data_IF_951438793841
#
_entry.id   IF_951438793841
#
_cell.length_a   1.000
_cell.length_b   1.000
_cell.length_c   1.000
_cell.angle_alpha   90.00
_cell.angle_beta   90.00
_cell.angle_gamma   90.00
#
_symmetry.space_group_name_H-M   'P 1'
#
loop_
_entity.id
_entity.type
_entity.pdbx_description
1 polymer ?
#
# COMPACT_ATOMS: atom_id res chain seq x y z
N UNK A 1 17.26 16.75 5.77
CA UNK A 1 15.80 15.68 5.23
C UNK A 1 14.83 14.92 5.67
N UNK A 2 13.86 15.51 5.91
CA UNK A 2 13.15 14.94 6.60
C UNK A 2 12.09 14.27 5.52
N UNK A 3 12.29 12.76 5.79
CA UNK A 3 11.51 11.60 5.22
C UNK A 3 10.11 12.03 5.92
N UNK A 4 9.02 12.22 4.73
CA UNK A 4 7.85 12.58 4.89
C UNK A 4 7.12 11.17 5.02
N UNK A 5 6.49 10.46 5.79
CA UNK A 5 5.88 9.22 5.77
C UNK A 5 4.41 9.84 5.36
N UNK A 6 3.79 9.43 4.55
CA UNK A 6 2.10 9.38 4.44
C UNK A 6 1.18 8.42 4.98
N UNK A 7 1.07 7.99 5.80
CA UNK A 7 0.18 7.11 6.55
C UNK A 7 -1.06 7.05 5.42
N UNK A 8 -1.64 5.82 5.30
CA UNK A 8 -2.64 5.51 4.80
C UNK A 8 -3.61 5.61 5.82
N UNK A 9 -4.69 6.38 5.05
CA UNK A 9 -6.03 6.43 5.36
C UNK A 9 -6.83 5.15 5.71
N UNK A 10 -6.74 3.97 4.90
CA UNK A 10 -7.49 2.99 5.67
C UNK A 10 -6.76 2.32 7.17
N UNK A 11 -7.34 2.82 7.96
CA UNK A 11 -6.62 2.57 9.43
C UNK A 11 -7.05 1.49 9.59
N UNK A 12 -7.88 0.29 9.05
CA UNK A 12 -8.27 -0.77 9.47
C UNK A 12 -8.60 -1.61 8.57
N UNK A 13 -7.69 -1.13 6.97
CA UNK A 13 -7.08 -2.09 6.11
C UNK A 13 -8.19 -3.26 5.47
N UNK A 14 -8.98 -2.64 5.43
CA UNK A 14 -10.22 -3.55 4.81
C UNK A 14 -10.30 -3.01 2.97
N UNK A 15 -9.41 -1.72 2.40
CA UNK A 15 -9.14 -1.45 1.10
C UNK A 15 -11.09 -0.77 0.90
N UNK A 16 -11.51 -0.10 2.05
CA UNK A 16 -12.76 0.69 1.98
C UNK A 16 -12.96 1.77 2.48
N UNK A 17 -13.29 3.35 1.88
CA UNK A 17 -13.36 3.84 2.32
C UNK A 17 -14.20 4.47 3.35
N UNK A 18 -14.15 3.98 4.84
CA UNK A 18 -14.88 4.49 6.05
C UNK A 18 -15.44 6.12 6.06
N UNK A 19 -15.99 6.31 6.07
CA UNK A 19 -16.55 8.15 6.10
C UNK A 19 -17.93 7.90 6.87
N UNK A 20 -18.13 6.85 7.58
CA UNK A 20 -19.34 6.71 8.29
C UNK A 20 -19.46 5.93 9.28
N UNK A 21 -20.12 6.10 10.44
CA UNK A 21 -20.05 4.93 11.97
C UNK A 21 -18.97 5.62 12.66
N UNK A 22 -18.13 6.64 12.57
CA UNK A 22 -17.51 7.06 13.91
C UNK A 22 -15.84 6.86 13.12
N UNK A 23 -15.80 6.10 12.26
CA UNK A 23 -13.99 6.26 11.08
C UNK A 23 -14.75 7.39 10.25
N UNK A 24 -13.77 8.31 10.38
CA UNK A 24 -13.19 9.27 9.17
C UNK A 24 -12.26 9.25 8.18
N UNK A 25 -11.84 7.78 7.40
CA UNK A 25 -10.82 7.88 6.80
C UNK A 25 -10.54 8.93 5.79
N UNK A 26 -11.31 9.84 5.33
CA UNK A 26 -11.09 10.88 4.31
C UNK A 26 -10.65 12.32 4.48
N UNK A 27 -9.28 12.13 5.08
CA UNK A 27 -8.52 13.47 5.49
C UNK A 27 -8.97 14.82 4.79
N UNK A 28 -8.49 14.18 3.69
CA UNK A 28 -8.70 15.42 2.55
C UNK A 28 -9.94 16.09 1.96
N UNK A 29 -10.78 14.97 2.58
CA UNK A 29 -12.89 15.08 1.83
C UNK A 29 -12.41 14.94 0.02
N UNK A 30 -11.55 13.93 -0.47
CA UNK A 30 -11.34 13.66 -1.85
C UNK A 30 -12.42 12.67 -2.37
N UNK A 31 -12.76 12.49 -1.32
CA UNK A 31 -13.96 11.07 -1.98
C UNK A 31 -13.19 9.64 -1.97
N UNK A 32 -11.43 9.31 -1.73
CA UNK A 32 -10.79 8.42 -2.03
C UNK A 32 -10.13 7.99 -0.72
N UNK A 33 -9.20 6.87 -0.50
CA UNK A 33 -8.08 6.56 0.31
C UNK A 33 -7.13 6.99 -0.40
N UNK A 34 -6.31 7.23 0.40
CA UNK A 34 -4.90 7.89 0.33
C UNK A 34 -3.83 7.27 1.17
N UNK A 35 -3.01 6.26 0.74
CA UNK A 35 -2.70 6.33 -0.82
C UNK A 35 -3.62 5.21 -1.55
N UNK A 36 -3.89 5.22 -2.58
CA UNK A 36 -4.57 4.58 -3.34
C UNK A 36 -3.81 2.97 -3.97
N UNK A 37 -4.01 1.85 -3.42
CA UNK A 37 -3.18 0.87 -3.58
C UNK A 37 -2.14 1.16 -4.76
N UNK A 38 -0.85 0.84 -3.55
CA UNK A 38 0.62 1.02 -4.41
C UNK A 38 1.12 -0.02 -5.12
N UNK A 39 0.41 -1.42 -5.12
CA UNK A 39 0.79 -2.76 -5.69
C UNK A 39 -0.90 -3.24 -5.79
N UNK A 40 -0.58 -4.38 -6.59
CA UNK A 40 -1.87 -5.28 -6.78
C UNK A 40 -0.85 -6.90 -7.06
N UNK A 41 -1.60 -7.94 -6.60
CA UNK A 41 -1.50 -9.05 -6.85
C UNK A 41 -1.69 -9.94 -8.02
N UNK A 42 -0.95 -10.79 -9.02
CA UNK A 42 -1.48 -11.56 -9.95
C UNK A 42 -0.68 -12.90 -9.83
N UNK A 43 -1.33 -13.69 -10.76
CA UNK A 43 -1.10 -15.01 -10.74
C UNK A 43 0.34 -15.19 -11.86
N UNK A 44 0.88 -15.99 -11.28
CA UNK A 44 2.37 -16.86 -11.90
C UNK A 44 2.00 -17.44 -12.90
N UNK A 45 2.26 -16.90 -14.09
CA UNK A 45 1.67 -17.62 -15.14
C UNK A 45 2.84 -19.35 -15.38
N UNK A 46 2.05 -20.32 -16.20
CA UNK A 46 2.32 -21.36 -15.61
C UNK A 46 3.10 -22.60 -14.80
N UNK A 47 2.37 -21.93 -13.54
CA UNK A 47 2.22 -22.45 -12.11
C UNK A 47 0.98 -22.82 -12.03
N UNK A 48 1.16 -24.45 -11.33
CA UNK A 48 0.26 -25.15 -10.82
C UNK A 48 -1.02 -24.68 -9.62
N UNK A 49 -0.71 -23.30 -8.90
CA UNK A 49 -1.15 -22.72 -7.85
C UNK A 49 -1.84 -21.58 -8.61
N UNK A 50 -3.20 -21.54 -8.29
CA UNK A 50 -3.71 -20.55 -9.20
C UNK A 50 -4.11 -19.41 -8.21
N UNK A 51 -3.57 -17.85 -8.51
CA UNK A 51 -4.14 -16.57 -7.49
C UNK A 51 -5.88 -16.35 -8.51
N UNK A 52 -7.07 -16.54 -7.92
CA UNK A 52 -7.98 -15.33 -8.36
C UNK A 52 -9.10 -14.62 -7.82
N UNK A 53 -9.29 -13.72 -7.75
CA UNK A 53 -9.90 -12.71 -6.93
C UNK A 53 -9.60 -12.68 -5.79
N UNK A 54 -8.14 -12.77 -5.39
CA UNK A 54 -7.33 -12.55 -3.90
C UNK A 54 -7.57 -14.11 -3.37
N UNK A 55 -8.22 -15.07 -3.57
CA UNK A 55 -7.88 -16.64 -3.33
C UNK A 55 -6.68 -17.62 -3.75
N UNK A 56 -5.84 -17.75 -3.32
CA UNK A 56 -4.69 -18.76 -3.45
C UNK A 56 -5.37 -20.01 -3.54
N UNK A 57 -4.98 -20.80 -4.54
CA UNK A 57 -5.13 -22.11 -4.29
C UNK A 57 -3.75 -23.06 -4.59
N UNK A 58 -3.46 -23.86 -3.23
CA UNK A 58 -1.95 -24.12 -3.23
C UNK A 58 -1.97 -25.94 -4.11
N UNK A 59 -1.01 -26.16 -4.75
CA UNK A 59 -0.58 -27.24 -5.59
C UNK A 59 -0.74 -28.42 -4.59
N UNK A 60 -0.21 -29.48 -5.32
CA UNK A 60 0.01 -30.84 -4.26
C UNK A 60 1.12 -30.78 -3.26
N UNK A 61 2.04 -30.30 -3.58
CA UNK A 61 3.14 -29.75 -2.62
C UNK A 61 3.09 -28.82 -1.72
N UNK A 62 1.73 -28.37 -1.82
CA UNK A 62 1.28 -27.40 -0.36
C UNK A 62 1.85 -25.87 -0.78
N UNK A 63 2.30 -26.15 -1.67
CA UNK A 63 2.28 -24.33 -1.98
C UNK A 63 2.17 -23.62 -3.13
N UNK A 64 1.76 -21.70 -2.78
CA UNK A 64 1.77 -21.38 -3.62
C UNK A 64 2.61 -20.22 -4.15
N UNK A 65 2.43 -19.74 -5.50
CA UNK A 65 3.22 -18.55 -5.81
C UNK A 65 2.05 -17.53 -6.41
N UNK A 66 1.93 -16.14 -6.04
CA UNK A 66 1.85 -14.99 -6.64
C UNK A 66 3.28 -14.12 -6.78
N UNK A 67 2.80 -12.63 -8.04
CA UNK A 67 3.69 -12.00 -8.03
C UNK A 67 2.82 -10.69 -7.74
N UNK A 68 4.10 -9.86 -6.85
CA UNK A 68 3.16 -8.83 -6.54
C UNK A 68 3.93 -6.91 -7.78
N UNK A 69 2.79 -6.96 -8.10
CA UNK A 69 2.99 -6.18 -9.01
C UNK A 69 2.44 -4.49 -9.11
N UNK A 70 3.67 -3.47 -9.22
CA UNK A 70 3.46 -1.82 -8.68
C UNK A 70 3.93 -1.22 -10.21
N UNK A 71 3.89 -0.09 -10.00
CA UNK A 71 4.27 0.90 -10.96
C UNK A 71 5.76 1.10 -10.84
N UNK A 72 6.07 1.52 -11.84
CA UNK A 72 7.99 1.62 -11.41
C UNK A 72 8.38 3.42 -10.62
N UNK A 73 6.66 4.15 -10.53
CA UNK A 73 6.33 5.46 -10.23
C UNK A 73 6.71 5.01 -8.65
N UNK A 74 6.32 3.89 -8.12
CA UNK A 74 5.88 3.83 -6.68
C UNK A 74 6.67 3.10 -5.84
N UNK A 75 7.93 2.76 -6.52
CA UNK A 75 8.60 2.13 -5.96
C UNK A 75 9.64 3.18 -5.11
N UNK A 76 10.06 2.96 -3.69
CA UNK A 76 11.17 3.76 -3.16
C UNK A 76 9.92 4.26 -2.25
N UNK A 77 8.75 4.68 -2.87
CA UNK A 77 7.54 5.65 -2.02
C UNK A 77 6.26 4.77 -1.23
N UNK A 78 6.12 3.58 -1.01
CA UNK A 78 5.19 2.80 -0.68
C UNK A 78 5.88 1.27 -0.09
N UNK A 79 5.30 1.53 1.03
CA UNK A 79 5.22 0.06 2.12
C UNK A 79 4.40 -1.01 1.65
N UNK A 80 3.92 -1.54 1.55
CA UNK A 80 2.99 -2.99 1.11
C UNK A 80 3.01 -3.83 2.32
N UNK A 81 1.71 -4.19 2.66
CA UNK A 81 1.38 -5.93 3.87
C UNK A 81 0.54 -6.47 3.18
N UNK A 82 1.20 -7.80 3.19
CA UNK A 82 0.20 -9.05 2.66
C UNK A 82 -0.11 -9.76 3.86
N UNK A 83 -1.48 -9.87 3.55
CA UNK A 83 -1.84 -11.07 4.58
C UNK A 83 -2.62 -12.22 4.49
N UNK A 84 -1.51 -13.34 4.66
CA UNK A 84 -2.26 -14.59 4.30
C UNK A 84 -3.35 -15.35 5.29
N UNK A 85 -4.31 -15.63 4.71
CA UNK A 85 -4.87 -16.20 5.66
C UNK A 85 -5.55 -18.03 5.08
N UNK A 86 -5.41 -19.01 5.68
CA UNK A 86 -5.60 -20.20 5.38
C UNK A 86 -6.53 -20.60 6.32
N UNK A 87 -7.67 -21.17 6.12
CA UNK A 87 -8.59 -22.18 6.60
C UNK A 87 -8.72 -23.81 6.29
N UNK A 88 -8.05 -24.62 7.07
CA UNK A 88 -8.06 -25.69 6.74
C UNK A 88 -8.79 -26.95 7.51
N UNK A 89 -9.31 -27.68 7.45
CA UNK A 89 -10.11 -28.60 8.33
C UNK A 89 -10.34 -28.21 9.84
N UNK A 90 -11.08 -26.55 9.76
CA UNK A 90 -11.38 -25.80 10.94
C UNK A 90 -10.33 -25.71 11.84
N UNK A 91 -8.95 -25.45 11.35
CA UNK A 91 -7.99 -24.36 11.88
C UNK A 91 -7.84 -23.45 11.05
N UNK A 92 -7.72 -21.91 11.63
CA UNK A 92 -7.15 -20.86 10.57
C UNK A 92 -5.48 -20.42 11.16
N UNK A 93 -4.99 -20.05 10.18
CA UNK A 93 -4.39 -19.81 10.10
C UNK A 93 -3.60 -18.46 9.50
N UNK A 94 -2.94 -17.70 9.45
CA UNK A 94 -2.64 -15.92 9.49
C UNK A 94 -1.35 -15.87 9.60
N UNK A 95 -0.31 -15.17 8.51
CA UNK A 95 0.27 -14.95 8.23
C UNK A 95 1.02 -13.65 7.61
N UNK A 96 1.65 -12.95 7.96
CA UNK A 96 2.03 -11.40 7.54
C UNK A 96 3.25 -11.08 6.86
N UNK A 97 3.81 -11.22 5.69
CA UNK A 97 4.57 -10.49 5.06
C UNK A 97 5.02 -8.80 4.83
N UNK A 98 5.71 -7.96 4.93
CA UNK A 98 5.83 -6.57 5.08
C UNK A 98 7.24 -6.49 3.96
N UNK A 99 6.95 -5.54 2.69
CA UNK A 99 8.04 -5.14 1.91
C UNK A 99 7.61 -3.72 1.38
N UNK A 100 9.10 -3.11 1.38
CA UNK A 100 8.98 -1.74 0.56
C UNK A 100 9.01 -1.73 -0.48
N UNK A 101 8.70 -1.27 -1.72
CA UNK A 101 8.35 -1.71 -3.27
C UNK A 101 10.21 -1.46 -3.77
N UNK A 102 10.75 -2.64 -4.24
CA UNK A 102 11.87 -1.79 -4.79
C UNK A 102 11.98 -1.33 -6.09
N UNK A 103 13.29 -0.13 -5.60
CA UNK A 103 13.50 0.33 -7.77
C UNK A 103 14.43 -0.69 -8.63
N UNK A 104 14.19 -0.86 -9.49
CA UNK A 104 14.87 -1.66 -10.38
C UNK A 104 16.98 -0.50 -10.43
N UNK A 105 17.41 -1.49 -10.51
CA UNK A 105 19.40 -1.17 -9.94
C UNK A 105 19.70 -0.42 -11.05
N UNK A 106 19.01 -0.50 -12.39
CA UNK A 106 19.01 -0.27 -13.79
C UNK A 106 18.62 0.96 -13.71
N UNK A 107 17.27 1.43 -13.69
CA UNK A 107 16.51 2.53 -13.19
C UNK A 107 16.92 3.39 -12.62
N UNK A 108 17.91 2.78 -11.32
CA UNK A 108 18.53 4.04 -10.55
C UNK A 108 20.02 4.37 -11.11
N UNK A 109 20.35 3.73 -11.81
CA UNK A 109 22.14 3.91 -12.26
C UNK A 109 22.26 4.63 -13.44
N UNK A 110 21.19 4.75 -14.11
CA UNK A 110 21.17 5.63 -15.57
C UNK A 110 21.24 6.77 -15.28
N UNK A 111 22.41 7.31 -15.74
CA UNK A 111 22.44 8.81 -15.53
C UNK A 111 21.66 10.05 -16.73
N UNK A 112 21.63 8.70 -18.06
CA UNK A 112 20.72 10.03 -19.12
C UNK A 112 19.32 10.11 -19.00
N UNK A 113 18.57 9.10 -18.21
CA UNK A 113 17.20 9.07 -17.56
C UNK A 113 16.62 9.38 -16.25
N UNK A 114 15.97 10.23 -15.91
CA UNK A 114 15.04 10.21 -14.88
C UNK A 114 14.58 8.99 -14.62
N UNK A 115 14.74 8.16 -13.05
CA UNK A 115 14.09 7.67 -12.52
C UNK A 115 12.43 7.61 -12.37
N UNK A 116 11.70 6.75 -12.59
CA UNK A 116 10.39 6.69 -12.69
C UNK A 116 9.56 7.30 -11.45
N UNK A 117 10.59 7.00 -10.23
CA UNK A 117 10.45 7.15 -9.11
C UNK A 117 10.88 8.51 -8.57
N UNK A 118 11.48 9.17 -9.44
CA UNK A 118 11.95 10.32 -9.01
C UNK A 118 11.51 11.50 -8.13
N UNK A 119 9.44 11.35 -8.16
CA UNK A 119 8.78 12.55 -7.91
C UNK A 119 7.81 10.99 -7.34
N UNK A 120 7.23 11.13 -6.09
CA UNK A 120 6.15 11.02 -5.17
C UNK A 120 5.02 10.53 -6.08
N UNK A 121 4.28 9.67 -6.05
CA UNK A 121 2.95 9.79 -6.88
C UNK A 121 1.80 10.11 -5.34
N UNK A 122 2.00 9.94 -4.20
CA UNK A 122 1.43 10.26 -3.11
C UNK A 122 1.52 11.56 -2.65
N UNK A 123 1.88 12.76 -3.87
CA UNK A 123 2.16 13.92 -3.05
C UNK A 123 3.39 14.37 -2.63
N UNK A 124 3.54 15.33 -2.35
CA UNK A 124 4.36 16.55 -1.65
C UNK A 124 4.12 17.31 -0.24
N UNK A 125 5.43 17.75 0.55
CA UNK A 125 5.27 18.60 1.41
C UNK A 125 4.58 19.92 0.85
N UNK A 126 3.36 20.36 1.07
CA UNK A 126 3.22 21.25 1.31
C UNK A 126 3.86 22.29 2.53
N UNK A 127 4.63 22.83 1.94
CA UNK A 127 5.92 23.90 3.12
C UNK A 127 5.16 24.19 4.35
N UNK A 128 4.10 24.99 3.71
CA UNK A 128 2.62 25.62 5.16
C UNK A 128 2.69 24.56 5.93
N UNK A 129 2.79 23.40 6.08
CA UNK A 129 2.89 22.65 7.31
C UNK A 129 0.99 22.89 7.99
N UNK A 130 0.02 22.64 7.13
CA UNK A 130 -1.51 23.16 7.60
C UNK A 130 -1.82 21.55 8.12
N UNK A 131 -2.11 21.84 9.27
CA UNK A 131 -2.77 20.89 10.05
C UNK A 131 -4.32 20.75 9.67
N UNK A 132 -4.58 19.47 8.68
CA UNK A 132 -5.73 18.77 8.21
C UNK A 132 -6.75 18.43 9.44
N UNK A 133 -6.47 17.66 10.52
CA UNK A 133 -7.09 17.16 11.68
C UNK A 133 -5.98 16.51 12.56
N UNK A 134 -6.24 16.28 13.88
CA UNK A 134 -5.55 15.49 14.66
C UNK A 134 -7.02 14.37 14.77
N UNK A 135 -5.96 12.76 14.49
CA UNK A 135 -6.34 11.52 14.05
C UNK A 135 -6.29 11.17 15.87
N UNK A 136 -7.18 10.49 16.65
CA UNK A 136 -6.63 9.54 17.80
C UNK A 136 -6.83 8.29 17.77
N UNK A 137 -5.59 7.72 17.27
CA UNK A 137 -5.87 6.02 17.36
C UNK A 137 -4.83 5.35 19.00
N UNK A 138 -5.87 4.41 18.92
CA UNK A 138 -5.41 4.17 20.19
C UNK A 138 -4.72 4.46 21.26
N UNK A 139 -5.23 5.86 21.69
CA UNK A 139 -4.96 6.35 22.54
C UNK A 139 -3.72 7.73 21.94
N UNK A 140 -3.26 7.39 21.02
CA UNK A 140 -2.02 8.45 20.94
C UNK A 140 -2.99 9.29 19.53
N UNK A 141 -2.93 10.65 20.14
CA UNK A 141 -3.19 11.36 19.23
C UNK A 141 -1.80 11.97 17.95
N UNK A 142 -2.37 12.00 16.50
CA UNK A 142 -1.45 12.04 15.22
C UNK A 142 -1.86 12.83 14.31
N UNK A 143 -0.96 13.84 14.36
CA UNK A 143 -0.90 15.14 13.03
C UNK A 143 -1.60 14.65 11.94
N UNK A 144 -2.42 14.61 11.32
CA UNK A 144 -2.65 14.97 9.51
C UNK A 144 -2.40 15.90 8.86
N UNK A 145 -1.38 15.77 8.12
CA UNK A 145 -0.70 17.16 7.05
C UNK A 145 -0.93 17.20 5.74
N UNK A 146 -1.74 17.79 5.34
CA UNK A 146 -2.27 18.86 3.42
C UNK A 146 -1.15 18.34 2.30
N UNK A 147 -0.43 17.27 2.88
CA UNK A 147 0.93 17.19 2.06
C UNK A 147 1.18 15.38 1.35
N UNK A 148 -0.31 14.77 1.47
CA UNK A 148 0.01 13.24 0.93
C UNK A 148 -1.73 13.06 0.40
N UNK A 149 -1.53 13.40 -0.71
CA UNK A 149 -2.64 13.44 -1.73
C UNK A 149 -2.42 12.80 -2.66
N UNK A 150 -2.82 11.39 -3.37
CA UNK A 150 -2.61 11.17 -4.69
C UNK A 150 -2.77 12.02 -5.82
N UNK A 151 -1.27 12.72 -6.76
CA UNK A 151 -1.45 13.49 -7.36
C UNK A 151 -1.68 12.48 -8.77
N UNK A 152 -2.87 13.25 -9.34
CA UNK A 152 -3.68 12.78 -10.83
C UNK A 152 -2.88 13.69 -11.80
#
# INVERSE_FOLDING_TARGET
NESIDCPTEDLNGNRVLDTVGGLDEDTNNNGSLDPQDPASLAAVEGESATLSGGMLVTDNNGSGFFELLYPSSNALWADVEIIARAEALGSEAEDTFKIGLPALAADILDTDVSPPSVVSPYGHQDLNNTLLKNVVLDGLTLPVLTGCETSY
#
